data_IF_666958001368
#
_entry.id   IF_666958001368
#
_cell.length_a   1.000
_cell.length_b   1.000
_cell.length_c   1.000
_cell.angle_alpha   90.00
_cell.angle_beta   90.00
_cell.angle_gamma   90.00
#
_symmetry.space_group_name_H-M   'P 1'
#
loop_
_entity.id
_entity.type
_entity.pdbx_description
1 polymer ?
#
# COMPACT_ATOMS: atom_id res chain seq x y z
N UNK A 1 11.56 -12.41 -9.87
CA UNK A 1 10.26 -12.80 -10.01
C UNK A 1 9.80 -13.53 -8.65
N UNK A 2 9.36 -12.21 -7.81
CA UNK A 2 8.45 -13.14 -6.87
C UNK A 2 8.60 -12.24 -5.67
N UNK A 3 7.37 -11.03 -6.24
CA UNK A 3 6.40 -10.48 -5.28
C UNK A 3 4.89 -10.99 -4.90
N UNK A 4 4.83 -11.99 -6.20
CA UNK A 4 3.66 -13.04 -6.08
C UNK A 4 4.33 -14.74 -5.10
N UNK A 5 3.52 -14.60 -4.03
CA UNK A 5 3.57 -15.55 -3.54
C UNK A 5 3.54 -15.67 -1.95
N UNK A 6 4.00 -14.73 -1.43
CA UNK A 6 4.40 -14.54 0.08
C UNK A 6 2.96 -14.04 0.67
N UNK A 7 2.04 -13.66 -0.16
CA UNK A 7 0.32 -13.54 -0.12
C UNK A 7 -0.24 -12.65 1.63
N UNK A 8 0.66 -12.63 2.34
CA UNK A 8 -0.07 -12.18 3.77
C UNK A 8 0.76 -11.44 4.61
N UNK A 9 2.51 -11.16 4.47
CA UNK A 9 3.19 -11.04 5.28
C UNK A 9 4.34 -9.98 4.02
N UNK A 10 3.74 -9.16 3.41
CA UNK A 10 4.76 -8.53 2.30
C UNK A 10 5.40 -6.72 3.74
N UNK A 11 6.36 -7.16 4.10
CA UNK A 11 7.29 -6.05 4.93
C UNK A 11 8.17 -5.34 3.55
N UNK A 12 8.46 -3.98 3.66
CA UNK A 12 8.91 -2.95 2.98
C UNK A 12 10.10 -3.37 2.32
N UNK A 13 10.89 -3.97 3.07
CA UNK A 13 11.94 -5.05 2.19
C UNK A 13 11.94 -5.54 0.74
N UNK A 14 10.43 -5.96 1.38
CA UNK A 14 10.51 -7.16 -0.11
C UNK A 14 9.67 -5.90 -1.55
N UNK A 15 8.94 -4.96 -0.99
CA UNK A 15 8.83 -3.89 -2.31
C UNK A 15 9.93 -3.24 -2.39
N UNK A 16 10.99 -2.95 -2.16
CA UNK A 16 12.56 -2.51 -2.03
C UNK A 16 13.11 -3.38 -3.39
N UNK A 17 12.70 -4.67 -2.44
CA UNK A 17 13.31 -5.80 -3.72
C UNK A 17 12.67 -5.85 -4.79
N UNK A 18 11.64 -5.76 -4.61
CA UNK A 18 10.42 -6.07 -6.00
C UNK A 18 10.87 -5.08 -6.88
N UNK A 19 11.19 -3.66 -6.81
CA UNK A 19 11.46 -2.44 -7.39
C UNK A 19 13.42 -2.47 -7.72
N UNK A 20 14.03 -3.05 -7.09
CA UNK A 20 15.23 -3.21 -7.72
C UNK A 20 15.36 -4.95 -8.86
N UNK A 21 14.91 -5.62 -8.51
CA UNK A 21 14.50 -6.38 -9.70
C UNK A 21 13.93 -6.20 -10.71
N UNK A 22 12.83 -5.26 -11.30
CA UNK A 22 12.68 -4.71 -12.30
C UNK A 22 13.06 -3.30 -12.71
N UNK A 23 14.42 -3.03 -12.06
CA UNK A 23 15.68 -1.94 -12.39
C UNK A 23 14.77 -1.05 -12.08
N UNK A 24 13.80 -0.66 -11.37
CA UNK A 24 13.74 0.79 -10.93
C UNK A 24 15.29 1.56 -10.11
N UNK A 25 15.14 2.69 -10.28
CA UNK A 25 16.13 3.61 -9.18
C UNK A 25 16.05 3.30 -8.02
N UNK A 26 16.57 3.12 -6.61
CA UNK A 26 15.96 3.92 -5.53
C UNK A 26 14.98 4.55 -4.99
N UNK A 27 15.41 5.71 -5.85
CA UNK A 27 14.62 7.17 -5.53
C UNK A 27 13.55 7.03 -6.02
N UNK A 28 13.07 6.72 -7.04
CA UNK A 28 11.78 6.02 -7.30
C UNK A 28 11.34 4.84 -6.80
N UNK A 29 11.62 4.20 -6.34
CA UNK A 29 11.07 3.11 -5.36
C UNK A 29 10.89 3.85 -3.94
N UNK A 30 11.42 4.64 -3.57
CA UNK A 30 11.16 5.32 -2.26
C UNK A 30 9.88 6.11 -2.15
N UNK A 31 9.95 6.92 -3.49
CA UNK A 31 8.85 7.35 -4.14
C UNK A 31 7.86 6.89 -3.83
N UNK A 32 7.57 6.06 -4.74
CA UNK A 32 5.98 5.06 -5.14
C UNK A 32 5.91 4.96 -3.33
N UNK A 33 6.86 4.47 -2.50
CA UNK A 33 6.71 3.19 -1.24
C UNK A 33 5.90 4.81 -0.29
N UNK A 34 6.42 6.08 -0.31
CA UNK A 34 5.71 6.88 0.25
C UNK A 34 5.19 7.64 -0.17
N UNK A 35 4.34 7.60 -1.11
CA UNK A 35 3.20 7.82 -1.79
C UNK A 35 2.12 7.45 -1.07
N UNK A 36 2.47 5.70 -1.55
CA UNK A 36 1.80 4.99 -1.08
C UNK A 36 1.32 4.79 0.14
N UNK A 37 2.22 5.04 1.40
CA UNK A 37 1.85 4.85 2.94
C UNK A 37 0.85 6.44 2.76
N UNK A 38 1.13 7.52 2.06
CA UNK A 38 0.62 8.67 1.95
C UNK A 38 -1.14 8.79 1.93
N UNK A 39 -1.31 7.98 0.90
CA UNK A 39 -2.67 8.07 0.44
C UNK A 39 -3.36 6.58 1.09
N UNK A 40 -2.72 5.51 1.61
CA UNK A 40 -3.34 4.61 2.77
C UNK A 40 -3.78 5.48 4.36
N UNK A 41 -2.79 6.36 4.72
CA UNK A 41 -2.93 7.62 5.61
C UNK A 41 -4.00 8.00 5.70
N UNK A 42 -4.85 8.61 4.25
CA UNK A 42 -5.78 9.57 3.72
C UNK A 42 -6.71 8.76 3.22
N UNK A 43 -6.98 7.01 3.52
CA UNK A 43 -7.61 6.18 2.69
C UNK A 43 -9.35 6.59 3.36
N UNK A 44 -9.63 6.91 4.54
CA UNK A 44 -11.32 6.94 5.48
C UNK A 44 -11.65 8.46 3.93
N UNK A 45 -10.67 9.54 4.00
CA UNK A 45 -11.12 10.78 3.64
C UNK A 45 -10.61 10.49 2.20
N UNK A 46 -10.30 10.17 1.66
CA UNK A 46 -10.55 9.67 0.00
C UNK A 46 -11.35 9.10 -0.40
N UNK A 47 -11.90 7.58 0.19
CA UNK A 47 -12.71 6.68 0.42
C UNK A 47 -14.22 7.26 0.07
N UNK A 48 -14.67 8.41 1.07
CA UNK A 48 -15.57 8.99 0.70
C UNK A 48 -15.77 9.93 -0.48
N UNK A 49 -14.67 10.64 -0.93
CA UNK A 49 -14.67 11.21 -2.46
C UNK A 49 -15.16 10.34 -3.03
N UNK A 50 -14.60 9.43 -2.90
CA UNK A 50 -14.39 8.36 -4.43
C UNK A 50 -15.65 7.33 -4.49
N UNK A 51 -16.60 7.35 -3.98
CA UNK A 51 -18.03 6.84 -3.73
C UNK A 51 -17.91 5.32 -2.87
N UNK A 52 -17.13 5.50 -2.28
CA UNK A 52 -17.05 3.82 -1.42
C UNK A 52 -18.08 4.45 -0.20
N UNK A 53 -18.74 3.16 -0.24
CA UNK A 53 -19.82 3.14 0.89
C UNK A 53 -19.31 3.11 2.43
N UNK A 54 -20.14 3.92 3.32
CA UNK A 54 -19.46 3.94 4.65
C UNK A 54 -19.44 2.67 5.43
N UNK A 55 -20.31 1.70 5.11
CA UNK A 55 -19.88 0.37 5.34
C UNK A 55 -17.97 -0.54 4.87
N UNK A 56 -18.23 -0.11 3.85
CA UNK A 56 -16.72 -0.84 3.49
C UNK A 56 -15.19 0.33 3.86
N UNK A 57 -15.50 1.79 3.79
CA UNK A 57 -15.03 2.66 4.44
C UNK A 57 -14.40 2.10 6.00
N UNK A 58 -15.55 1.72 6.59
CA UNK A 58 -14.74 1.38 8.21
C UNK A 58 -14.45 0.04 8.19
N UNK A 59 -15.16 -0.85 7.29
CA UNK A 59 -14.38 -2.57 7.18
C UNK A 59 -13.26 -2.10 7.28
N UNK A 60 -12.67 -1.18 6.02
CA UNK A 60 -11.13 -1.53 5.64
C UNK A 60 -10.57 -0.54 6.50
N UNK A 61 -10.79 0.49 7.11
CA UNK A 61 -10.16 1.43 8.22
C UNK A 61 -9.65 0.64 9.51
N UNK A 62 -11.08 -0.55 9.88
CA UNK A 62 -10.60 -1.44 11.17
C UNK A 62 -9.12 -2.46 10.71
N UNK A 63 -9.47 -2.70 9.69
CA UNK A 63 -8.62 -3.85 9.19
C UNK A 63 -7.26 -3.46 8.77
N UNK A 64 -7.38 -2.25 8.70
CA UNK A 64 -6.20 -1.33 8.09
C UNK A 64 -5.11 -1.00 9.92
N UNK A 65 -6.07 -0.63 10.89
CA UNK A 65 -5.58 -0.62 12.14
C UNK A 65 -5.50 -1.73 12.63
N UNK A 66 -5.79 -2.92 12.57
CA UNK A 66 -5.32 -4.03 13.16
C UNK A 66 -4.13 -4.55 12.68
N UNK A 67 -3.22 -4.12 11.61
CA UNK A 67 -2.03 -4.43 11.12
C UNK A 67 -0.96 -3.79 12.10
#
# INVERSE_FOLDING_TARGET
>A
MMAMGKGRNIELKHLIKLGEEVKLSKTVIKNIIEQTKHALNQWKDLSSEYGVTQSNIELIHRMMTRL
#
